data_IF_622600827524
#
_entry.id   IF_622600827524
#
_cell.length_a   1.000
_cell.length_b   1.000
_cell.length_c   1.000
_cell.angle_alpha   90.00
_cell.angle_beta   90.00
_cell.angle_gamma   90.00
#
_symmetry.space_group_name_H-M   'P 1'
#
loop_
_entity.id
_entity.type
_entity.pdbx_description
1 polymer ?
#
# COMPACT_ATOMS: atom_id res chain seq x y z
N UNK A 1 -37.84 13.67 17.22
CA UNK A 1 -36.26 14.09 17.73
C UNK A 1 -35.30 12.92 18.25
N UNK A 2 -35.74 11.80 18.96
CA UNK A 2 -35.03 10.41 19.00
C UNK A 2 -34.19 9.66 17.73
N UNK A 3 -35.35 9.49 16.78
CA UNK A 3 -34.79 8.77 15.59
C UNK A 3 -34.31 10.11 14.19
N UNK A 4 -33.69 11.13 14.55
CA UNK A 4 -33.37 12.10 13.95
C UNK A 4 -32.05 12.21 14.82
N UNK A 5 -31.45 12.22 15.64
CA UNK A 5 -30.34 11.87 16.31
C UNK A 5 -29.73 10.54 15.75
N UNK A 6 -30.31 9.70 16.03
CA UNK A 6 -29.96 8.38 15.41
C UNK A 6 -29.10 8.10 14.00
N UNK A 7 -29.77 8.76 13.03
CA UNK A 7 -29.29 9.21 11.85
C UNK A 7 -28.04 9.96 11.55
N UNK A 8 -27.92 10.93 12.76
CA UNK A 8 -26.69 12.03 12.95
C UNK A 8 -25.32 11.09 13.40
N UNK A 9 -26.05 10.03 14.40
CA UNK A 9 -24.93 9.57 15.10
C UNK A 9 -24.61 8.04 13.84
N UNK A 10 -24.62 7.69 13.27
CA UNK A 10 -24.66 6.94 12.06
C UNK A 10 -24.14 7.67 10.73
N UNK A 11 -23.77 8.87 10.72
CA UNK A 11 -23.03 9.37 9.94
C UNK A 11 -21.80 9.93 10.13
N UNK A 12 -21.02 9.86 11.30
CA UNK A 12 -19.93 10.43 11.66
C UNK A 12 -18.90 8.80 12.01
N UNK A 13 -19.23 7.66 11.95
CA UNK A 13 -18.79 6.35 11.87
C UNK A 13 -18.03 6.28 10.53
N UNK A 14 -17.80 6.25 9.05
CA UNK A 14 -16.78 6.19 8.23
C UNK A 14 -16.55 7.18 7.47
N UNK A 15 -16.15 8.07 8.44
CA UNK A 15 -14.81 8.73 8.15
C UNK A 15 -13.70 8.51 8.73
N UNK A 16 -12.00 8.46 8.38
CA UNK A 16 -11.29 7.99 9.17
C UNK A 16 -10.60 6.79 8.89
N UNK A 17 -10.73 5.65 7.56
CA UNK A 17 -9.70 4.58 7.11
C UNK A 17 -8.67 5.09 6.54
N UNK A 18 -8.57 6.15 5.76
CA UNK A 18 -8.06 6.56 4.43
C UNK A 18 -6.58 7.30 4.71
N UNK A 19 -6.16 7.39 6.37
CA UNK A 19 -5.33 8.09 6.67
C UNK A 19 -3.62 7.63 5.95
N UNK A 20 -3.80 6.65 5.26
CA UNK A 20 -2.66 5.35 5.22
C UNK A 20 -1.83 5.15 4.01
N UNK A 21 -2.73 5.85 3.09
CA UNK A 21 -2.57 5.30 1.29
C UNK A 21 -1.82 6.79 0.74
N UNK A 22 -1.24 6.29 -0.25
CA UNK A 22 -0.71 7.62 -0.57
C UNK A 22 -1.38 8.70 -0.98
N UNK A 23 -1.40 9.89 -1.17
CA UNK A 23 -2.17 10.80 -1.65
C UNK A 23 -1.54 12.00 -2.60
N UNK A 24 -2.01 11.99 -4.04
CA UNK A 24 -0.72 13.01 -4.81
C UNK A 24 -1.55 13.88 -5.01
N UNK A 25 -1.18 15.03 -5.13
CA UNK A 25 -2.11 16.48 -4.88
C UNK A 25 -2.11 17.17 -6.49
N UNK A 26 -0.99 16.94 -7.16
CA UNK A 26 -0.82 17.60 -8.19
C UNK A 26 -0.59 16.41 -9.34
N UNK A 27 -1.19 16.52 -10.81
CA UNK A 27 -0.64 15.34 -11.93
C UNK A 27 0.09 15.74 -12.47
N UNK A 28 0.95 16.70 -12.08
CA UNK A 28 2.42 16.74 -12.41
C UNK A 28 3.41 15.58 -11.70
N UNK A 29 2.92 15.46 -10.64
CA UNK A 29 3.84 14.25 -9.55
C UNK A 29 3.38 12.39 -10.27
N UNK A 30 4.02 11.85 -10.45
CA UNK A 30 4.24 10.75 -10.92
C UNK A 30 4.62 9.30 -9.90
N UNK A 31 4.86 8.02 -9.67
CA UNK A 31 5.47 7.33 -9.29
C UNK A 31 6.21 7.14 -8.17
N UNK A 32 5.25 7.78 -7.02
CA UNK A 32 5.24 7.84 -6.16
C UNK A 32 5.55 6.41 -5.20
N UNK A 33 7.28 6.41 -5.01
CA UNK A 33 7.66 4.68 -4.05
C UNK A 33 7.80 4.65 -3.00
N UNK A 34 7.76 4.09 -1.42
CA UNK A 34 7.92 4.09 -0.17
C UNK A 34 8.69 2.60 -0.11
N UNK A 35 9.89 2.21 0.54
CA UNK A 35 10.23 1.15 0.22
C UNK A 35 11.83 1.24 1.72
N UNK A 36 11.45 -0.23 2.28
CA UNK A 36 12.55 0.08 3.49
C UNK A 36 13.78 -0.69 2.53
N UNK A 37 15.16 0.27 2.22
CA UNK A 37 15.91 -0.11 1.56
C UNK A 37 15.35 -0.09 0.04
N UNK A 38 15.91 -1.23 -0.65
CA UNK A 38 15.95 -1.81 -1.60
C UNK A 38 14.46 -2.92 -2.22
N UNK A 39 13.77 -2.93 -0.92
CA UNK A 39 12.81 -4.06 -0.75
C UNK A 39 11.50 -3.87 -1.11
N UNK A 40 11.36 -3.69 -2.34
CA UNK A 40 9.84 -3.09 -3.08
C UNK A 40 8.64 -4.33 -2.42
N UNK A 41 8.96 -5.18 -2.32
CA UNK A 41 7.80 -6.46 -1.50
C UNK A 41 7.69 -6.03 -0.15
N UNK A 42 8.29 -5.51 0.66
CA UNK A 42 7.67 -5.38 1.52
C UNK A 42 6.77 -3.67 2.15
N UNK A 43 6.21 -4.10 3.33
CA UNK A 43 5.70 -2.83 3.77
C UNK A 43 6.58 -1.72 4.20
N UNK A 44 6.26 -0.32 3.89
CA UNK A 44 7.50 0.57 4.35
C UNK A 44 7.48 0.44 5.88
N UNK A 45 8.23 -0.49 6.42
CA UNK A 45 8.72 -0.61 7.85
C UNK A 45 10.10 -0.48 8.10
N UNK A 46 10.42 0.39 8.68
CA UNK A 46 11.84 -0.10 9.29
C UNK A 46 12.10 0.12 10.67
N UNK A 47 13.17 -0.74 10.97
CA UNK A 47 13.79 -0.61 12.92
C UNK A 47 13.56 0.69 13.29
N UNK A 48 13.33 1.16 14.51
CA UNK A 48 13.53 2.35 15.17
C UNK A 48 15.52 2.24 15.44
N UNK A 49 16.29 1.37 15.82
CA UNK A 49 17.70 1.58 15.82
C UNK A 49 18.10 0.25 15.03
N UNK A 50 19.52 0.91 14.25
CA UNK A 50 19.94 -0.22 13.12
C UNK A 50 19.18 -1.15 12.02
N UNK A 51 19.04 -0.14 11.19
CA UNK A 51 18.53 -1.19 9.79
C UNK A 51 18.45 -0.08 8.41
N UNK A 52 17.60 -0.53 7.44
CA UNK A 52 17.71 -0.18 6.22
C UNK A 52 16.96 1.77 6.70
N UNK A 53 17.47 2.50 5.78
CA UNK A 53 16.20 3.43 5.63
C UNK A 53 14.97 3.32 5.35
N UNK A 54 13.99 4.32 5.34
CA UNK A 54 13.09 4.27 4.43
C UNK A 54 13.12 5.42 3.38
N UNK A 55 13.22 4.85 1.84
CA UNK A 55 13.42 5.55 0.81
C UNK A 55 12.15 5.87 0.36
N UNK A 56 11.77 7.02 -0.31
CA UNK A 56 11.05 8.01 -1.06
C UNK A 56 11.52 8.05 -2.24
N UNK A 57 10.91 7.60 -3.37
CA UNK A 57 11.43 8.51 -4.57
C UNK A 57 9.72 8.82 -5.62
N UNK A 58 9.95 9.90 -6.44
CA UNK A 58 9.18 10.36 -7.26
C UNK A 58 9.32 11.22 -8.15
N UNK A 59 9.11 11.19 -9.14
CA UNK A 59 9.04 11.64 -10.67
C UNK A 59 8.16 13.16 -10.49
N UNK A 60 8.41 13.83 -11.04
CA UNK A 60 7.99 15.16 -11.62
C UNK A 60 8.24 15.58 -13.16
N UNK A 61 6.57 15.79 -13.58
CA UNK A 61 6.68 15.69 -15.28
C UNK A 61 7.29 16.81 -15.46
N UNK A 62 8.38 16.96 -16.71
CA UNK A 62 8.89 18.33 -17.06
C UNK A 62 10.07 18.39 -16.46
N UNK A 63 10.85 19.28 -17.11
CA UNK A 63 12.72 19.33 -16.21
C UNK A 63 13.01 20.92 -15.70
N UNK A 64 11.22 21.17 -15.61
CA UNK A 64 11.33 22.86 -14.47
C UNK A 64 11.80 22.26 -13.60
N UNK A 65 12.92 23.30 -13.22
CA UNK A 65 13.61 23.51 -11.64
C UNK A 65 12.70 23.84 -11.03
N UNK A 66 12.56 22.76 -9.55
CA UNK A 66 11.34 22.89 -8.75
C UNK A 66 12.17 22.12 -7.36
N UNK A 67 12.38 23.22 -6.52
CA UNK A 67 12.23 22.99 -5.11
C UNK A 67 11.57 22.66 -4.17
N UNK A 68 11.44 20.96 -3.50
CA UNK A 68 10.70 19.84 -2.81
C UNK A 68 11.68 20.00 -1.58
N UNK A 69 10.41 20.47 -0.67
CA UNK A 69 10.71 20.01 1.15
C UNK A 69 9.73 19.26 1.70
N UNK A 70 10.10 18.98 2.36
CA UNK A 70 8.92 17.92 3.19
C UNK A 70 9.09 17.94 4.75
N UNK A 71 8.27 17.59 5.30
CA UNK A 71 7.99 17.73 6.69
C UNK A 71 7.46 16.07 7.25
N UNK A 72 7.67 15.89 8.41
CA UNK A 72 7.34 14.64 9.21
C UNK A 72 6.31 14.65 10.29
N UNK A 73 5.55 14.18 10.58
CA UNK A 73 4.33 13.86 11.16
C UNK A 73 4.56 12.68 12.40
N UNK A 74 4.61 12.24 13.66
CA UNK A 74 4.51 11.41 13.87
C UNK A 74 2.91 11.26 13.91
N UNK A 75 2.08 9.95 13.89
CA UNK A 75 0.86 9.30 14.13
C UNK A 75 0.54 8.08 14.95
N UNK A 76 -0.21 7.98 15.32
CA UNK A 76 -0.77 7.39 16.58
C UNK A 76 -1.52 5.82 15.30
N UNK A 77 -1.70 5.06 16.14
CA UNK A 77 -2.06 3.53 15.53
C UNK A 77 -3.32 3.37 14.18
N UNK A 78 -4.08 4.85 14.48
CA UNK A 78 -5.37 5.01 13.94
C UNK A 78 -4.91 5.99 12.77
N UNK A 79 -3.77 6.32 12.27
CA UNK A 79 -3.20 7.28 11.44
C UNK A 79 -3.29 8.95 12.02
N UNK A 80 -3.81 9.27 12.97
CA UNK A 80 -4.05 10.50 13.15
C UNK A 80 -2.61 10.93 13.70
N UNK A 81 -2.59 12.15 13.63
CA UNK A 81 -1.33 12.73 13.97
C UNK A 81 -1.50 13.08 15.82
N UNK A 82 -0.30 12.64 16.12
CA UNK A 82 0.05 12.82 17.91
C UNK A 82 -0.13 13.97 18.30
N UNK A 83 -0.95 14.19 19.44
CA UNK A 83 -0.92 15.79 19.29
C UNK A 83 0.11 16.22 20.99
N UNK A 84 0.48 14.96 21.90
CA UNK A 84 0.68 15.06 23.04
C UNK A 84 2.77 15.07 23.20
N UNK A 85 3.17 15.26 21.92
CA UNK A 85 4.61 14.89 21.18
C UNK A 85 4.88 16.15 21.38
N UNK A 86 6.31 16.81 21.59
CA UNK A 86 7.26 17.45 21.08
C UNK A 86 8.40 17.62 20.49
N UNK A 87 8.31 18.21 18.96
CA UNK A 87 9.20 17.61 18.56
C UNK A 87 10.59 16.95 18.32
N UNK A 88 11.30 17.71 19.61
CA UNK A 88 11.99 17.23 20.58
C UNK A 88 11.73 15.40 20.82
N UNK A 89 11.23 15.10 21.28
CA UNK A 89 10.48 13.91 21.78
C UNK A 89 10.55 12.85 20.20
N UNK A 90 9.91 13.34 19.36
CA UNK A 90 10.16 12.40 18.04
C UNK A 90 11.26 12.41 17.47
N UNK A 91 12.57 13.39 17.17
CA UNK A 91 13.19 13.08 16.38
C UNK A 91 14.58 13.85 17.27
N UNK A 92 15.90 14.01 16.52
CA UNK A 92 17.14 14.52 16.82
C UNK A 92 17.10 15.37 15.53
N UNK A 93 17.02 17.05 15.40
CA UNK A 93 16.91 17.01 14.17
C UNK A 93 15.96 18.09 13.50
N UNK A 94 15.09 18.68 12.64
CA UNK A 94 14.04 19.06 12.43
C UNK A 94 13.14 18.26 11.61
N UNK A 95 12.09 18.82 11.50
CA UNK A 95 10.72 17.81 11.62
C UNK A 95 9.97 18.51 9.79
N UNK A 96 10.43 19.74 10.10
CA UNK A 96 9.52 20.34 9.05
C UNK A 96 10.84 21.11 8.22
N UNK A 97 10.19 22.06 6.65
CA UNK A 97 11.51 22.25 5.53
C UNK A 97 12.73 21.58 5.77
N UNK A 98 12.52 20.29 5.73
CA UNK A 98 14.00 19.75 5.32
C UNK A 98 13.98 19.47 4.04
N UNK A 99 15.26 19.80 2.90
CA UNK A 99 15.56 19.52 2.02
C UNK A 99 15.47 18.56 1.70
N UNK A 100 15.64 18.35 -0.44
CA UNK A 100 14.82 16.97 -0.77
C UNK A 100 16.48 17.59 -2.18
N UNK A 101 17.80 16.95 -1.88
CA UNK A 101 18.87 17.64 -2.68
C UNK A 101 19.44 16.56 -3.71
N UNK A 102 19.02 14.88 -3.89
CA UNK A 102 18.82 14.73 -4.96
C UNK A 102 17.86 14.73 -5.64
N UNK A 103 18.30 14.93 -6.89
CA UNK A 103 17.49 15.35 -8.12
C UNK A 103 17.80 15.36 -9.44
N UNK A 104 17.18 14.79 -9.92
CA UNK A 104 18.21 13.86 -11.39
C UNK A 104 16.77 14.18 -12.50
N UNK A 105 17.62 14.87 -14.01
CA UNK A 105 16.35 15.22 -15.06
C UNK A 105 16.78 13.54 -15.70
N UNK A 106 15.33 13.01 -16.04
CA UNK A 106 14.94 12.15 -17.27
C UNK A 106 16.52 12.40 -18.58
N UNK A 107 16.87 11.28 -19.13
CA UNK A 107 17.68 11.02 -20.11
C UNK A 107 17.27 10.08 -21.47
N UNK A 108 17.05 11.15 -22.45
CA UNK A 108 16.18 9.62 -23.89
C UNK A 108 14.94 9.20 -23.28
N UNK A 109 13.98 9.95 -22.71
CA UNK A 109 12.92 9.95 -22.48
C UNK A 109 11.78 10.80 -23.43
N UNK A 110 10.91 10.12 -24.06
CA UNK A 110 9.64 10.46 -24.69
C UNK A 110 9.02 11.76 -23.65
N UNK A 111 8.67 11.16 -22.37
CA UNK A 111 8.18 12.29 -21.78
C UNK A 111 8.82 12.68 -20.43
N UNK A 112 9.10 13.75 -20.59
CA UNK A 112 10.05 14.50 -19.53
C UNK A 112 9.85 14.53 -18.24
N UNK A 113 10.55 14.32 -17.72
CA UNK A 113 10.56 14.33 -16.12
C UNK A 113 11.98 14.50 -15.47
N UNK A 114 11.47 14.79 -13.96
CA UNK A 114 12.46 15.22 -13.00
C UNK A 114 12.13 14.44 -12.33
N UNK A 115 13.24 13.13 -11.66
CA UNK A 115 13.19 12.21 -10.74
C UNK A 115 13.57 13.02 -8.97
N UNK A 116 13.22 12.36 -8.00
CA UNK A 116 13.87 13.17 -6.54
C UNK A 116 13.75 12.48 -5.75
N UNK A 117 14.66 11.99 -4.99
CA UNK A 117 14.94 10.88 -3.83
C UNK A 117 15.49 11.55 -2.64
N UNK A 118 14.63 11.04 -1.71
CA UNK A 118 15.36 11.20 -0.26
C UNK A 118 15.59 10.01 0.88
N UNK A 119 15.96 9.58 1.75
CA UNK A 119 15.62 8.56 2.93
C UNK A 119 15.46 9.48 4.15
N UNK A 120 14.74 8.30 4.82
CA UNK A 120 14.57 8.93 6.71
C UNK A 120 14.71 7.53 7.59
N UNK A 121 15.74 7.70 8.17
CA UNK A 121 16.64 9.24 9.05
C UNK A 121 17.53 9.28 7.69
N UNK A 122 18.44 10.56 8.19
CA UNK A 122 19.31 11.21 6.82
C UNK A 122 20.09 12.19 7.99
N UNK A 123 20.78 12.78 7.18
CA UNK A 123 21.77 13.77 8.11
C UNK A 123 20.44 15.11 8.44
N UNK A 124 19.97 15.12 8.10
CA UNK A 124 19.06 16.34 8.75
C UNK A 124 17.83 16.19 9.64
N UNK A 125 17.78 14.69 9.89
CA UNK A 125 16.41 13.90 11.16
C UNK A 125 16.95 12.27 11.31
N UNK A 126 17.01 12.35 12.49
CA UNK A 126 17.08 11.05 13.54
C UNK A 126 15.72 10.72 14.61
N UNK A 127 14.97 9.48 13.83
CA UNK A 127 13.93 9.26 14.79
C UNK A 127 14.10 8.54 15.84
N UNK A 128 13.50 8.87 17.27
CA UNK A 128 13.40 9.05 18.34
C UNK A 128 12.50 7.78 18.52
N UNK A 129 11.41 7.75 18.07
CA UNK A 129 10.13 7.16 18.95
C UNK A 129 9.49 5.78 17.53
N UNK A 130 9.03 4.68 17.68
CA UNK A 130 8.42 3.68 16.92
C UNK A 130 7.19 4.48 17.02
N UNK A 131 6.22 3.85 16.11
CA UNK A 131 5.15 4.04 15.33
C UNK A 131 4.90 4.24 14.10
N UNK A 132 3.95 5.35 13.86
CA UNK A 132 3.37 5.64 12.39
C UNK A 132 3.92 6.78 12.19
N UNK A 133 4.14 7.32 11.05
CA UNK A 133 5.21 8.26 10.44
C UNK A 133 4.48 9.04 8.81
N UNK A 134 3.64 10.15 8.69
CA UNK A 134 3.63 10.67 7.94
C UNK A 134 4.34 12.12 7.16
N UNK A 135 4.71 11.72 6.09
CA UNK A 135 5.33 12.68 5.10
C UNK A 135 4.68 13.39 4.23
N UNK A 136 4.75 14.68 4.73
CA UNK A 136 3.79 15.60 3.05
C UNK A 136 5.22 16.00 2.57
N UNK A 137 4.92 15.83 1.40
CA UNK A 137 6.28 16.66 0.40
C UNK A 137 5.39 17.92 -0.15
N UNK A 138 6.25 19.23 -0.26
CA UNK A 138 5.65 20.25 -0.59
C UNK A 138 6.64 20.83 -1.38
N UNK A 139 6.05 22.06 -1.98
CA UNK A 139 7.23 23.35 -2.70
C UNK A 139 7.76 23.73 -2.02
N UNK A 140 8.91 24.29 -1.68
CA UNK A 140 9.58 24.79 -0.83
C UNK A 140 9.21 26.17 -1.55
N UNK A 141 9.27 27.07 0.06
CA UNK A 141 8.72 27.77 0.43
C UNK A 141 6.95 28.08 0.29
N UNK A 142 6.50 27.38 -0.01
CA UNK A 142 5.00 27.14 0.14
C UNK A 142 4.57 26.05 0.22
N UNK A 143 4.14 25.77 1.65
CA UNK A 143 4.05 25.01 2.00
C UNK A 143 2.40 24.36 2.37
N UNK A 144 1.68 25.36 1.40
CA UNK A 144 0.43 25.45 1.61
C UNK A 144 0.12 24.37 0.18
N UNK A 145 0.77 24.28 -1.03
CA UNK A 145 1.17 23.68 -2.27
C UNK A 145 1.70 22.10 -2.02
N UNK A 146 1.32 21.38 -1.35
CA UNK A 146 1.44 20.11 -1.34
C UNK A 146 1.53 18.86 -2.38
N UNK A 147 2.68 18.44 -3.02
CA UNK A 147 2.88 17.64 -3.96
C UNK A 147 2.23 16.44 -3.57
N UNK A 148 2.46 15.70 -2.25
CA UNK A 148 1.96 14.35 -2.17
C UNK A 148 1.81 14.26 -0.43
N UNK A 149 1.40 13.59 0.32
CA UNK A 149 1.53 12.75 1.24
C UNK A 149 1.84 11.34 0.99
N UNK A 150 2.71 10.41 2.09
CA UNK A 150 2.97 9.48 2.08
C UNK A 150 2.97 9.18 3.20
N UNK A 151 3.30 7.67 3.99
CA UNK A 151 3.25 7.07 5.04
C UNK A 151 4.06 6.03 5.19
N UNK A 152 4.65 5.77 6.29
CA UNK A 152 5.68 4.68 6.71
C UNK A 152 5.52 4.26 8.33
N UNK A 153 6.24 3.40 8.62
CA UNK A 153 6.53 2.54 9.91
C UNK A 153 7.63 2.40 10.56
N UNK A 154 7.55 2.91 11.88
CA UNK A 154 9.10 2.40 12.79
C UNK A 154 8.57 1.57 13.86
N UNK A 155 9.16 0.36 13.79
CA UNK A 155 9.29 -0.61 14.71
C UNK A 155 9.98 -0.74 15.66
N UNK A 156 9.58 -0.50 16.91
CA UNK A 156 10.74 -0.51 18.05
C UNK A 156 10.72 -2.03 18.37
N UNK A 157 10.95 -3.35 18.23
CA UNK A 157 10.56 -4.52 18.65
C UNK A 157 10.68 -5.31 19.64
N UNK A 158 9.64 -4.57 20.77
CA UNK A 158 9.59 -5.31 22.15
C UNK A 158 8.69 -6.02 22.77
N UNK A 159 7.73 -6.68 21.11
CA UNK A 159 6.70 -7.92 20.94
C UNK A 159 7.12 -8.81 20.13
N UNK A 160 7.33 -10.09 20.45
CA UNK A 160 6.82 -11.16 19.48
C UNK A 160 5.93 -11.40 18.49
N UNK A 161 5.44 -11.04 17.53
CA UNK A 161 4.25 -12.21 16.46
C UNK A 161 4.79 -12.79 16.30
N UNK A 162 3.62 -14.00 15.76
CA UNK A 162 3.53 -15.17 15.31
C UNK A 162 2.80 -15.46 14.41
N UNK A 163 2.20 -15.52 12.82
CA UNK A 163 1.68 -16.10 12.29
C UNK A 163 1.61 -17.28 11.62
N UNK A 164 0.11 -17.95 11.35
CA UNK A 164 0.20 -18.93 10.83
C UNK A 164 -1.20 -19.04 9.80
N UNK A 165 -1.11 -19.68 8.45
CA UNK A 165 -2.35 -19.79 7.81
C UNK A 165 -2.55 -21.13 7.84
N UNK A 166 -4.33 -20.83 7.97
CA UNK A 166 -4.92 -22.42 7.65
C UNK A 166 -6.03 -22.11 6.38
N UNK A 167 -5.96 -23.60 5.48
CA UNK A 167 -6.54 -23.65 4.54
C UNK A 167 -7.82 -24.62 4.72
N UNK A 168 -7.63 -25.31 6.10
CA UNK A 168 -8.74 -25.70 6.75
C UNK A 168 -9.58 -24.86 7.93
N UNK A 169 -10.42 -24.15 7.28
CA UNK A 169 -10.92 -23.00 8.03
C UNK A 169 -11.99 -23.20 8.90
N UNK A 170 -12.89 -22.12 9.22
CA UNK A 170 -13.92 -22.39 10.39
C UNK A 170 -15.24 -22.69 9.62
N UNK A 171 -14.90 -22.04 7.98
CA UNK A 171 -16.15 -21.74 7.45
C UNK A 171 -16.32 -22.40 6.26
N UNK A 172 -15.06 -23.16 5.81
CA UNK A 172 -14.86 -24.24 4.80
C UNK A 172 -13.66 -24.79 5.02
N UNK A 173 -13.19 -26.00 3.97
CA UNK A 173 -12.21 -26.75 4.00
C UNK A 173 -11.56 -26.97 2.26
N UNK A 174 -10.12 -26.49 2.23
CA UNK A 174 -9.48 -25.87 0.84
C UNK A 174 -10.59 -25.68 -0.37
N UNK A 175 -11.06 -24.44 0.04
CA UNK A 175 -11.75 -24.33 -0.59
C UNK A 175 -11.70 -22.83 -1.41
N UNK A 176 -12.20 -21.61 -0.46
CA UNK A 176 -12.01 -20.43 -1.42
C UNK A 176 -11.81 -19.47 -0.29
N UNK A 177 -11.12 -20.03 0.90
CA UNK A 177 -10.41 -19.43 2.20
C UNK A 177 -9.25 -19.62 2.42
N UNK A 178 -8.79 -18.26 3.45
CA UNK A 178 -7.15 -18.59 4.50
C UNK A 178 -7.95 -17.92 5.37
N UNK A 179 -7.55 -18.84 6.48
CA UNK A 179 -7.79 -18.54 8.34
C UNK A 179 -6.49 -18.09 8.83
N UNK A 180 -6.00 -17.04 9.47
CA UNK A 180 -5.15 -16.36 9.91
C UNK A 180 -5.04 -17.07 11.77
N UNK A 181 -4.43 -17.64 11.80
CA UNK A 181 -3.80 -17.68 13.59
C UNK A 181 -2.75 -16.74 14.06
N UNK A 182 -2.85 -15.91 15.17
CA UNK A 182 -1.52 -14.76 15.67
C UNK A 182 -1.91 -15.08 16.54
N UNK A 183 -0.48 -15.43 17.33
CA UNK A 183 -0.02 -15.32 18.55
C UNK A 183 0.86 -13.66 18.80
N UNK A 184 0.98 -13.34 20.10
CA UNK A 184 1.70 -12.23 20.26
C UNK A 184 2.27 -12.17 21.80
N UNK A 185 3.69 -12.47 22.32
CA UNK A 185 4.04 -12.55 23.34
C UNK A 185 4.20 -11.14 23.59
N UNK A 186 4.20 -10.54 24.87
CA UNK A 186 4.16 -9.56 25.47
C UNK A 186 6.06 -8.86 25.91
N UNK A 187 6.75 -9.85 26.00
CA UNK A 187 8.02 -10.12 26.14
C UNK A 187 8.24 -9.25 27.79
N UNK A 188 9.23 -8.40 27.81
CA UNK A 188 9.14 -7.32 29.13
C UNK A 188 8.13 -6.16 29.31
N UNK A 189 7.39 -6.20 28.59
CA UNK A 189 6.75 -5.25 28.36
C UNK A 189 5.65 -5.53 29.32
N UNK A 190 5.58 -4.39 30.13
CA UNK A 190 4.54 -4.26 30.99
C UNK A 190 2.93 -4.35 30.69
N UNK A 191 2.26 -5.29 30.61
CA UNK A 191 0.76 -5.27 29.58
C UNK A 191 -0.13 -5.43 31.00
N UNK A 192 -0.85 -4.89 31.68
CA UNK A 192 -2.17 -4.69 32.47
C UNK A 192 -3.28 -4.86 32.34
N UNK A 193 -3.36 -4.06 31.00
CA UNK A 193 -5.33 -4.00 30.23
C UNK A 193 -4.60 -4.28 28.86
N UNK A 194 -4.89 -5.38 28.54
CA UNK A 194 -4.28 -5.93 26.87
C UNK A 194 -5.45 -5.01 25.88
N UNK A 195 -6.45 -5.28 26.83
CA UNK A 195 -7.80 -4.68 25.51
C UNK A 195 -7.31 -2.97 25.69
N UNK A 196 -7.03 -2.39 26.56
CA UNK A 196 -6.55 -0.59 26.18
C UNK A 196 -5.29 -0.72 25.72
N UNK A 197 -4.23 -1.55 25.84
CA UNK A 197 -3.16 -0.94 25.77
C UNK A 197 -2.75 -1.41 24.64
N UNK A 198 -3.12 -2.60 24.15
CA UNK A 198 -2.97 -3.19 22.60
C UNK A 198 -3.97 -3.10 21.94
N UNK A 199 -3.13 -2.69 20.32
CA UNK A 199 -4.12 -2.36 19.06
C UNK A 199 -3.53 -3.31 18.35
N UNK A 200 -4.65 -4.24 17.29
CA UNK A 200 -3.65 -4.84 16.33
C UNK A 200 -3.94 -4.66 14.90
N UNK A 201 -3.68 -5.00 13.99
CA UNK A 201 -3.61 -4.77 12.28
C UNK A 201 -3.24 -5.73 11.72
N UNK A 202 -4.30 -6.63 11.34
CA UNK A 202 -4.17 -7.93 10.12
C UNK A 202 -4.67 -7.77 8.59
N UNK A 203 -3.18 -7.53 7.80
CA UNK A 203 -3.42 -7.24 6.25
C UNK A 203 -3.20 -8.32 6.00
N UNK A 204 -3.76 -8.64 4.43
CA UNK A 204 -3.68 -9.39 3.69
C UNK A 204 -2.71 -8.37 2.17
N UNK A 205 -1.80 -9.06 1.88
CA UNK A 205 -1.39 -8.52 0.81
C UNK A 205 -1.02 -7.36 0.65
N UNK A 206 -0.48 -6.43 2.02
CA UNK A 206 -0.72 -5.43 2.39
C UNK A 206 -1.49 -4.53 2.36
N UNK A 207 -2.59 -4.55 1.37
CA UNK A 207 -3.75 -3.94 1.52
C UNK A 207 -4.69 -3.81 2.79
N UNK A 208 -4.98 -2.00 3.00
CA UNK A 208 -5.50 -1.78 4.11
C UNK A 208 -7.05 -1.56 4.07
N UNK A 209 -7.55 -1.71 2.99
CA UNK A 209 -9.41 -1.49 2.33
C UNK A 209 -9.80 -2.68 3.00
N UNK A 210 -9.19 -3.62 2.94
CA UNK A 210 -9.26 -4.79 3.64
C UNK A 210 -8.90 -5.59 5.39
N UNK A 211 -8.55 -4.83 6.03
CA UNK A 211 -8.08 -4.90 6.70
C UNK A 211 -8.41 -5.35 7.54
N UNK A 212 -8.00 -6.05 8.83
CA UNK A 212 -8.75 -6.42 9.92
C UNK A 212 -8.32 -5.66 11.48
N UNK A 213 -8.82 -4.68 11.86
CA UNK A 213 -8.45 -4.08 12.95
C UNK A 213 -9.36 -4.25 14.05
N UNK A 214 -8.34 -4.49 15.11
CA UNK A 214 -8.62 -5.33 16.59
C UNK A 214 -9.43 -5.89 17.03
N UNK A 215 -9.16 -7.32 16.10
CA UNK A 215 -10.19 -8.95 16.48
C UNK A 215 -9.82 -9.30 17.82
N UNK A 216 -11.06 -9.17 18.84
CA UNK A 216 -10.80 -9.92 19.38
C UNK A 216 -10.84 -11.17 20.16
N UNK A 217 -8.83 -11.35 20.56
CA UNK A 217 -8.02 -12.79 20.95
C UNK A 217 -9.32 -13.58 21.31
N UNK A 218 -8.88 -14.98 21.61
CA UNK A 218 -9.83 -15.84 22.19
C UNK A 218 -8.73 -16.29 23.25
N UNK A 219 -7.63 -15.87 23.38
CA UNK A 219 -6.87 -16.27 24.93
C UNK A 219 -6.18 -15.04 25.08
N UNK A 220 -6.62 -14.68 26.15
CA UNK A 220 -5.62 -13.80 26.95
C UNK A 220 -5.18 -13.92 28.11
N UNK A 221 -3.89 -13.69 28.20
CA UNK A 221 -2.92 -14.30 29.43
C UNK A 221 -1.83 -13.48 30.13
N UNK A 222 -1.05 -13.23 31.09
CA UNK A 222 -0.12 -12.70 31.43
C UNK A 222 0.84 -12.15 30.48
N UNK A 223 1.12 -13.92 29.36
CA UNK A 223 2.40 -13.50 28.69
C UNK A 223 2.04 -13.13 27.25
N UNK A 224 0.47 -12.93 26.72
CA UNK A 224 0.27 -12.60 25.81
C UNK A 224 -1.08 -12.79 25.55
N UNK A 225 -1.58 -12.55 24.29
CA UNK A 225 -2.38 -12.51 23.48
C UNK A 225 -1.92 -13.75 23.03
N UNK A 226 -3.79 -14.52 22.18
CA UNK A 226 -3.87 -15.61 20.95
C UNK A 226 -5.39 -15.54 20.06
N UNK A 227 -5.06 -15.49 19.18
CA UNK A 227 -5.90 -15.32 18.40
C UNK A 227 -6.27 -16.96 17.40
N UNK A 228 -7.18 -18.02 17.90
CA UNK A 228 -7.07 -19.27 17.10
C UNK A 228 -8.77 -19.55 16.51
N UNK A 229 -9.37 -19.83 15.89
CA UNK A 229 -10.60 -19.90 15.73
C UNK A 229 -11.40 -18.67 15.45
N UNK A 230 -10.69 -17.77 15.06
CA UNK A 230 -10.99 -16.41 14.94
C UNK A 230 -11.72 -15.90 13.63
N UNK A 231 -13.50 -15.95 13.53
CA UNK A 231 -13.75 -15.72 12.54
C UNK A 231 -13.49 -14.60 11.73
N UNK A 232 -13.21 -13.10 12.84
CA UNK A 232 -12.50 -11.81 11.98
C UNK A 232 -11.26 -12.49 10.89
N UNK A 233 -10.36 -13.35 11.44
CA UNK A 233 -9.68 -13.54 10.76
C UNK A 233 -9.49 -14.15 9.47
N UNK A 234 -10.30 -14.59 8.92
CA UNK A 234 -10.61 -15.42 7.88
C UNK A 234 -10.60 -14.61 6.55
N UNK A 235 -10.18 -14.71 5.88
CA UNK A 235 -10.19 -14.02 4.45
C UNK A 235 -10.34 -14.96 2.87
N UNK A 236 -10.64 -13.96 2.09
CA UNK A 236 -10.81 -14.71 0.87
C UNK A 236 -9.44 -14.91 0.55
N UNK A 237 -9.30 -16.16 -0.17
CA UNK A 237 -8.03 -16.80 -0.96
C UNK A 237 -7.47 -15.62 -2.14
N UNK A 238 -8.59 -15.15 -2.65
CA UNK A 238 -8.16 -14.50 -3.91
C UNK A 238 -7.39 -15.56 -5.36
N UNK A 239 -7.07 -14.60 -5.66
CA UNK A 239 -6.48 -15.82 -7.09
C UNK A 239 -5.03 -14.93 -6.80
N UNK A 240 -3.98 -15.22 -7.46
CA UNK A 240 -2.71 -14.60 -7.47
C UNK A 240 -2.72 -13.47 -8.33
N UNK A 241 -2.24 -12.29 -8.28
CA UNK A 241 -2.48 -11.35 -9.18
C UNK A 241 -1.84 -11.42 -10.53
N UNK A 242 -2.83 -11.01 -11.41
CA UNK A 242 -2.07 -10.62 -12.80
C UNK A 242 -0.62 -9.82 -12.66
N UNK A 243 0.23 -10.40 -13.76
CA UNK A 243 1.33 -9.30 -13.82
C UNK A 243 2.01 -9.21 -15.44
N UNK A 244 2.26 -7.53 -15.83
CA UNK A 244 2.72 -7.74 -17.11
C UNK A 244 4.62 -6.90 -16.49
N UNK A 245 5.12 -6.94 -17.60
CA UNK A 245 6.41 -5.92 -18.15
C UNK A 245 6.36 -5.33 -19.31
N UNK A 246 6.53 -4.05 -18.82
CA UNK A 246 6.72 -3.30 -19.94
C UNK A 246 8.61 -2.64 -20.05
N UNK A 247 9.30 -3.11 -20.45
CA UNK A 247 10.83 -2.59 -20.56
C UNK A 247 11.24 -1.78 -21.91
N UNK A 248 10.66 -2.33 -22.67
CA UNK A 248 10.81 -1.13 -23.97
C UNK A 248 9.68 -0.39 -24.39
N UNK A 249 10.00 0.28 -25.62
CA UNK A 249 9.34 1.46 -25.84
C UNK A 249 8.80 0.89 -27.34
N UNK A 250 9.52 -0.04 -28.20
CA UNK A 250 9.67 -0.34 -28.95
C UNK A 250 9.05 -2.12 -29.66
N UNK A 251 8.69 -2.84 -28.71
CA UNK A 251 8.83 -4.07 -28.84
C UNK A 251 8.13 -4.85 -28.06
N UNK A 252 7.10 -5.38 -27.56
CA UNK A 252 6.14 -6.40 -26.99
C UNK A 252 7.19 -7.40 -25.70
N UNK A 253 6.95 -7.08 -23.91
CA UNK A 253 7.36 -7.72 -23.41
C UNK A 253 6.66 -8.75 -23.09
N UNK A 254 6.84 -8.91 -21.49
CA UNK A 254 5.74 -10.15 -20.82
C UNK A 254 4.45 -9.71 -20.57
N UNK A 255 3.30 -10.24 -21.16
CA UNK A 255 1.94 -9.73 -20.67
C UNK A 255 1.22 -8.44 -21.87
N UNK A 256 2.35 -8.02 -22.80
CA UNK A 256 1.85 -7.09 -23.73
C UNK A 256 1.49 -7.30 -25.08
N UNK A 257 0.39 -7.35 -25.64
CA UNK A 257 0.26 -7.88 -26.88
C UNK A 257 1.17 -7.04 -27.98
N UNK A 258 1.04 -5.47 -27.92
CA UNK A 258 1.05 -4.71 -29.25
C UNK A 258 1.88 -3.75 -28.48
N UNK A 259 2.55 -2.70 -28.95
CA UNK A 259 3.26 -1.24 -28.41
C UNK A 259 3.15 -0.68 -30.13
N UNK A 260 3.23 0.07 -29.73
CA UNK A 260 2.66 1.47 -30.65
C UNK A 260 3.05 2.78 -30.08
N UNK A 261 3.15 3.98 -30.91
CA UNK A 261 3.15 5.29 -30.94
C UNK A 261 2.00 6.09 -31.13
N UNK A 262 0.98 6.47 -30.74
CA UNK A 262 0.13 7.24 -30.81
C UNK A 262 0.48 8.94 -32.20
N UNK A 263 1.19 9.38 -31.95
CA UNK A 263 1.92 10.78 -32.39
C UNK A 263 1.93 11.74 -31.24
N UNK A 264 1.95 11.16 -29.94
CA UNK A 264 2.05 11.87 -28.71
C UNK A 264 2.85 11.14 -27.38
N UNK A 265 2.35 10.14 -27.57
CA UNK A 265 3.02 9.05 -26.40
C UNK A 265 2.74 7.37 -26.49
N UNK A 266 3.49 6.71 -26.17
CA UNK A 266 4.00 5.16 -25.99
C UNK A 266 2.65 4.28 -25.68
N UNK A 267 1.93 3.62 -26.04
CA UNK A 267 0.48 2.96 -25.94
C UNK A 267 1.59 1.43 -25.59
N UNK A 268 1.18 1.33 -24.52
CA UNK A 268 1.46 -0.78 -24.12
C UNK A 268 0.00 -1.44 -23.95
N UNK A 269 -0.07 -2.38 -25.16
CA UNK A 269 -1.48 -3.23 -25.10
C UNK A 269 -1.26 -4.35 -24.67
N UNK A 270 -2.04 -4.59 -23.03
CA UNK A 270 -1.83 -5.76 -22.38
C UNK A 270 -2.98 -6.75 -23.38
N UNK A 271 -2.50 -7.97 -23.33
CA UNK A 271 -3.77 -9.20 -23.54
C UNK A 271 -4.95 -8.65 -22.28
N UNK A 272 -6.33 -9.73 -23.12
CA UNK A 272 -7.29 -8.61 -22.83
C UNK A 272 -7.32 -10.10 -21.26
N UNK A 273 -7.71 -9.61 -20.52
CA UNK A 273 -7.65 -10.31 -19.39
C UNK A 273 -9.14 -11.11 -19.33
N UNK A 274 -9.14 -12.54 -19.05
CA UNK A 274 -10.20 -13.62 -19.21
C UNK A 274 -10.76 -14.22 -17.85
N UNK A 275 -11.93 -14.05 -17.41
CA UNK A 275 -12.12 -15.38 -16.49
C UNK A 275 -10.87 -16.25 -16.33
N UNK A 276 -10.90 -16.19 -14.32
CA UNK A 276 -9.63 -17.83 -14.15
C UNK A 276 -10.77 -18.12 -13.42
N UNK A 277 -11.44 -18.71 -13.76
CA UNK A 277 -12.47 -20.14 -13.53
C UNK A 277 -11.83 -21.43 -12.38
N UNK A 278 -10.44 -21.40 -12.86
CA UNK A 278 -9.42 -22.52 -11.90
C UNK A 278 -8.37 -21.68 -11.37
N UNK A 279 -8.04 -22.15 -10.34
CA UNK A 279 -6.64 -22.02 -9.59
C UNK A 279 -5.22 -22.13 -10.80
N UNK A 280 -4.23 -21.07 -11.17
CA UNK A 280 -3.28 -21.97 -11.66
C UNK A 280 -2.04 -20.90 -10.93
N UNK A 281 -1.26 -21.89 -10.81
CA UNK A 281 -0.28 -21.23 -9.80
C UNK A 281 0.74 -20.31 -10.64
N UNK A 282 0.51 -19.29 -10.30
CA UNK A 282 1.41 -18.25 -11.54
C UNK A 282 1.90 -16.97 -10.49
N UNK A 283 3.15 -17.09 -9.31
CA UNK A 283 3.37 -16.00 -8.34
C UNK A 283 3.83 -14.60 -8.96
N UNK A 284 3.31 -14.10 -8.12
CA UNK A 284 3.17 -12.28 -8.88
C UNK A 284 4.15 -11.94 -7.45
N UNK A 285 4.17 -10.37 -7.46
CA UNK A 285 4.40 -9.21 -6.45
C UNK A 285 3.17 -8.84 -5.66
N UNK A 286 2.68 -9.79 -5.64
CA UNK A 286 1.30 -9.49 -4.74
C UNK A 286 0.57 -8.00 -5.04
N UNK A 287 0.82 -7.20 -5.53
CA UNK A 287 0.71 -6.63 -5.94
C UNK A 287 1.40 -5.16 -6.32
N UNK A 288 3.07 -5.50 -5.47
CA UNK A 288 4.16 -5.15 -5.78
C UNK A 288 4.64 -4.17 -7.40
N UNK A 289 5.07 -3.55 -7.61
CA UNK A 289 5.71 -3.09 -8.83
C UNK A 289 6.97 -2.20 -8.40
N UNK A 290 7.89 -2.59 -9.40
CA UNK A 290 9.41 -2.18 -9.63
C UNK A 290 9.93 -1.67 -10.87
N UNK A 291 10.38 -0.56 -11.36
CA UNK A 291 10.44 -0.06 -11.83
C UNK A 291 12.02 -0.16 -12.66
N UNK A 292 11.97 -0.29 -14.12
CA UNK A 292 13.04 -0.96 -14.73
C UNK A 292 12.40 -0.73 -16.21
N UNK A 293 14.01 -1.00 -16.80
CA UNK A 293 14.20 -1.24 -18.35
C UNK A 293 14.80 -2.17 -18.62
N UNK A 294 14.94 -2.66 -20.37
CA UNK A 294 15.34 -3.63 -20.58
C UNK A 294 16.92 -4.11 -20.29
N UNK A 295 17.81 -3.26 -19.81
CA UNK A 295 19.23 -3.13 -19.38
C UNK A 295 19.22 -2.86 -18.16
N UNK A 296 18.33 -2.58 -17.42
CA UNK A 296 18.47 -2.71 -15.73
C UNK A 296 19.44 -1.49 -15.48
N UNK A 297 19.39 -0.89 -15.93
CA UNK A 297 21.19 0.59 -15.39
C UNK A 297 19.91 1.79 -15.53
N UNK A 298 20.58 2.65 -14.38
CA UNK A 298 19.69 4.36 -14.51
C UNK A 298 18.30 4.52 -14.57
N UNK A 299 17.51 3.05 -13.78
CA UNK A 299 16.45 2.99 -14.04
C UNK A 299 15.47 4.15 -13.32
N UNK A 300 15.82 5.28 -12.89
CA UNK A 300 15.09 6.30 -12.47
C UNK A 300 15.23 7.17 -13.65
N UNK A 301 16.15 7.36 -14.20
CA UNK A 301 16.35 8.55 -15.14
C UNK A 301 15.99 8.45 -16.50
N UNK A 302 16.31 7.05 -17.13
CA UNK A 302 16.28 6.72 -18.42
C UNK A 302 15.32 5.48 -18.64
N UNK A 303 14.35 5.80 -17.69
CA UNK A 303 13.30 5.04 -17.99
C UNK A 303 12.07 6.07 -18.73
N UNK A 304 11.23 5.47 -19.92
CA UNK A 304 9.99 6.02 -20.09
C UNK A 304 8.82 5.76 -19.47
N UNK A 305 7.75 6.55 -19.67
CA UNK A 305 5.95 6.51 -19.24
C UNK A 305 5.38 6.44 -20.42
N UNK A 306 4.92 5.22 -20.14
CA UNK A 306 3.91 5.19 -21.62
C UNK A 306 2.41 4.59 -20.84
N UNK A 307 1.62 4.92 -21.98
CA UNK A 307 0.39 4.62 -21.02
C UNK A 307 -0.44 3.23 -21.43
N UNK A 308 -0.50 2.27 -20.34
CA UNK A 308 -0.64 0.67 -20.48
C UNK A 308 -2.14 0.86 -20.30
N UNK A 309 -2.26 0.33 -22.01
CA UNK A 309 -3.95 -0.05 -22.27
C UNK A 309 -4.35 -1.66 -21.94
N UNK A 310 -5.44 -1.52 -20.62
CA UNK A 310 -6.02 -2.36 -19.52
C UNK A 310 -7.47 -3.10 -20.47
N UNK A 311 -7.29 -4.50 -20.69
CA UNK A 311 -8.89 -4.61 -21.13
C UNK A 311 -9.76 -5.99 -20.41
N UNK A 312 -10.58 -5.70 -19.98
CA UNK A 312 -11.30 -7.25 -19.22
C UNK A 312 -12.09 -7.33 -19.13
N UNK A 313 -12.58 -8.85 -19.68
CA UNK A 313 -13.70 -9.62 -20.19
C UNK A 313 -14.11 -10.10 -18.97
N UNK A 314 -16.05 -9.54 -18.67
CA UNK A 314 -16.60 -9.79 -17.96
C UNK A 314 -17.54 -8.99 -17.89
N UNK A 315 -18.60 -9.79 -17.04
CA UNK A 315 -20.40 -9.33 -17.28
C UNK A 315 -20.11 -8.25 -17.19
N UNK A 316 -20.99 -7.01 -17.74
CA UNK A 316 -21.53 -5.99 -17.30
C UNK A 316 -21.77 -6.06 -15.86
N UNK A 317 -21.13 -4.99 -15.06
CA UNK A 317 -21.42 -5.05 -13.48
C UNK A 317 -22.12 -3.33 -13.25
N UNK A 318 -23.20 -3.64 -12.04
CA UNK A 318 -23.84 -2.18 -11.29
C UNK A 318 -22.76 -1.82 -10.45
N UNK A 319 -21.21 -2.01 -10.03
CA UNK A 319 -20.63 -1.39 -9.38
C UNK A 319 -19.33 -1.25 -10.61
N UNK A 320 -18.84 -0.21 -9.77
CA UNK A 320 -17.65 0.47 -10.62
C UNK A 320 -16.25 -1.20 -10.08
N UNK A 321 -15.59 -1.24 -11.34
CA UNK A 321 -14.36 -2.08 -10.97
C UNK A 321 -13.17 -1.19 -11.29
N UNK A 322 -12.28 -1.62 -10.19
CA UNK A 322 -10.82 -0.60 -10.43
C UNK A 322 -10.16 -1.69 -10.39
N UNK A 323 -9.07 -0.77 -11.48
CA UNK A 323 -7.46 -1.42 -11.14
C UNK A 323 -7.24 -1.19 -9.81
N UNK A 324 -6.32 -2.34 -9.38
CA UNK A 324 -5.71 -2.08 -7.88
C UNK A 324 -4.43 -2.82 -7.84
N UNK A 325 -3.30 -2.52 -7.59
CA UNK A 325 -1.84 -2.70 -7.11
C UNK A 325 -1.38 -1.57 -6.45
N UNK A 326 -0.21 -1.69 -6.14
CA UNK A 326 0.89 -0.57 -5.48
C UNK A 326 1.26 0.48 -6.41
N UNK A 327 0.65 0.66 -7.44
CA UNK A 327 1.05 1.62 -8.28
C UNK A 327 -0.11 2.81 -8.45
N UNK A 328 -1.22 2.30 -7.72
CA UNK A 328 -2.23 3.04 -7.87
C UNK A 328 -2.73 3.38 -6.51
N UNK A 329 -1.42 3.57 -5.25
CA UNK A 329 -1.58 4.09 -4.16
C UNK A 329 -2.48 3.19 -3.08
N UNK A 330 -3.29 2.02 -3.70
CA UNK A 330 -4.44 1.65 -3.00
C UNK A 330 -5.26 2.47 -3.41
N UNK A 331 -5.94 3.49 -4.29
CA UNK A 331 -6.57 4.12 -4.13
C UNK A 331 -7.56 3.56 -5.09
N UNK A 332 -8.70 4.18 -4.97
CA UNK A 332 -10.30 3.69 -5.49
C UNK A 332 -10.79 4.95 -6.68
N UNK A 333 -10.22 5.49 -7.18
CA UNK A 333 -10.20 6.67 -8.16
C UNK A 333 -10.95 6.64 -9.12
N UNK A 334 -11.36 7.57 -9.74
CA UNK A 334 -11.59 8.07 -11.42
C UNK A 334 -10.67 7.03 -12.32
N UNK A 335 -9.08 7.57 -12.08
CA UNK A 335 -7.97 7.15 -12.84
C UNK A 335 -7.96 5.72 -12.77
N UNK A 336 -8.34 4.86 -11.74
CA UNK A 336 -8.20 3.22 -11.41
C UNK A 336 -9.59 2.65 -12.12
N UNK A 337 -10.68 3.49 -12.64
CA UNK A 337 -11.63 3.06 -12.70
C UNK A 337 -11.82 2.45 -14.11
N UNK A 338 -12.78 0.88 -14.40
CA UNK A 338 -12.67 0.34 -15.88
C UNK A 338 -13.96 0.59 -16.29
N UNK A 339 -14.17 1.00 -17.54
CA UNK A 339 -14.99 1.38 -18.12
C UNK A 339 -15.89 0.36 -19.14
N UNK A 340 -16.78 -0.18 -19.18
CA UNK A 340 -17.77 -1.00 -19.88
C UNK A 340 -18.07 -0.40 -21.55
N UNK A 341 -17.57 -1.29 -21.86
CA UNK A 341 -18.11 -0.93 -23.73
C UNK A 341 -18.99 -1.64 -24.01
N UNK A 342 -20.27 -1.45 -24.37
CA UNK A 342 -21.03 -2.05 -24.72
C UNK A 342 -21.20 -3.26 -26.47
N UNK A 343 -19.91 -1.98 -27.19
CA UNK A 343 -19.78 -2.11 -28.75
C UNK A 343 -19.00 -3.77 -29.04
N UNK A 344 -17.81 -4.10 -27.87
CA UNK A 344 -17.40 -4.90 -28.28
C UNK A 344 -17.51 -5.99 -26.63
N UNK A 345 -18.41 -5.65 -25.76
CA UNK A 345 -18.39 -6.14 -24.55
C UNK A 345 -17.36 -6.40 -23.52
N UNK A 346 -16.52 -5.09 -23.72
CA UNK A 346 -15.39 -5.66 -22.90
C UNK A 346 -15.33 -4.22 -22.07
N UNK A 347 -14.58 -4.26 -20.58
CA UNK A 347 -14.06 -3.00 -19.75
C UNK A 347 -12.65 -2.77 -20.34
N UNK A 348 -12.27 -1.70 -20.38
CA UNK A 348 -11.34 -0.51 -20.46
C UNK A 348 -10.36 0.55 -20.02
N UNK A 349 -9.72 0.65 -19.53
CA UNK A 349 -8.94 1.20 -18.88
C UNK A 349 -7.50 1.63 -19.34
N UNK A 350 -6.80 3.12 -18.74
CA UNK A 350 -5.82 3.50 -19.75
C UNK A 350 -5.06 4.56 -18.98
N UNK A 351 -3.90 3.70 -18.27
CA UNK A 351 -3.00 4.15 -17.04
C UNK A 351 -1.99 4.51 -17.35
N UNK A 352 -1.42 5.73 -17.28
CA UNK A 352 -0.18 6.35 -17.32
C UNK A 352 0.95 5.76 -16.40
N UNK A 353 2.11 4.90 -16.55
CA UNK A 353 2.75 4.40 -15.78
C UNK A 353 3.89 4.45 -16.18
N UNK A 354 5.68 4.44 -15.22
CA UNK A 354 6.77 4.01 -16.20
C UNK A 354 7.15 3.05 -16.24
N UNK A 355 8.09 2.77 -17.12
CA UNK A 355 8.34 1.22 -17.77
C UNK A 355 8.60 0.18 -16.29
N UNK A 356 8.52 -0.72 -15.94
CA UNK A 356 8.52 -1.53 -15.01
C UNK A 356 7.97 -2.96 -15.24
N UNK A 357 7.83 -3.83 -13.95
CA UNK A 357 7.29 -4.81 -13.79
C UNK A 357 6.13 -4.44 -12.61
N UNK A 358 4.86 -4.86 -12.73
CA UNK A 358 3.69 -4.35 -12.69
C UNK A 358 2.53 -5.71 -12.29
N UNK A 359 2.37 -5.39 -10.99
CA UNK A 359 1.33 -6.61 -10.19
C UNK A 359 -0.12 -6.01 -10.07
N UNK A 360 -1.14 -6.79 -10.51
CA UNK A 360 -2.71 -6.13 -10.42
C UNK A 360 -3.78 -6.97 -10.29
N UNK A 361 -4.56 -6.40 -10.00
CA UNK A 361 -6.20 -6.74 -10.03
C UNK A 361 -6.86 -6.42 -10.08
N UNK A 362 -8.41 -7.04 -10.56
CA UNK A 362 -9.93 -6.07 -10.60
C UNK A 362 -9.89 -6.45 -9.35
N UNK A 363 -10.48 -5.31 -8.66
CA UNK A 363 -11.41 -4.90 -7.48
C UNK A 363 -13.14 -4.36 -7.42
N UNK A 364 -14.06 -5.05 -6.72
CA UNK A 364 -14.96 -4.50 -6.86
C UNK A 364 -15.92 -3.94 -5.22
N UNK A 365 -16.29 -2.88 -5.38
CA UNK A 365 -16.85 -3.07 -3.91
C UNK A 365 -17.99 -4.32 -3.52
N UNK A 366 -17.18 -4.66 -2.00
CA UNK A 366 -18.36 -5.75 -1.56
C UNK A 366 -19.93 -5.01 -0.95
N UNK A 367 -21.22 -5.90 -0.84
CA UNK A 367 -22.22 -5.29 -0.10
C UNK A 367 -21.80 -4.68 1.62
N UNK A 368 -21.01 -5.20 1.91
CA UNK A 368 -20.02 -4.96 3.84
C UNK A 368 -19.31 -3.44 3.11
N UNK A 369 -19.18 -3.08 2.35
CA UNK A 369 -18.35 -1.88 2.09
C UNK A 369 -17.02 -2.09 1.99
N UNK A 370 -16.18 -3.51 1.76
CA UNK A 370 -14.82 -4.12 1.56
C UNK A 370 -14.87 -3.95 0.03
N UNK A 371 -13.00 -3.80 -0.54
CA UNK A 371 -12.82 -3.76 -1.69
C UNK A 371 -12.69 -5.50 -1.70
N UNK A 372 -13.35 -6.17 -2.84
CA UNK A 372 -12.79 -7.67 -3.46
C UNK A 372 -12.50 -7.98 -4.68
N UNK A 373 -11.39 -9.14 -4.82
CA UNK A 373 -11.79 -9.61 -6.58
C UNK A 373 -12.79 -9.68 -6.93
N UNK A 374 -12.96 -9.36 -8.86
CA UNK A 374 -13.95 -10.08 -9.00
C UNK A 374 -14.35 -11.16 -9.13
N UNK A 375 -15.82 -11.75 -8.86
CA UNK A 375 -16.14 -13.78 -9.42
C UNK A 375 -15.34 -13.76 -10.16
N UNK A 376 -15.03 -13.11 -11.23
CA UNK A 376 -14.58 -13.37 -12.16
C UNK A 376 -13.25 -14.24 -12.45
N UNK A 377 -12.11 -13.38 -11.41
CA UNK A 377 -10.83 -13.75 -10.93
C UNK A 377 -10.92 -14.85 -10.00
N UNK A 378 -11.80 -15.50 -9.39
CA UNK A 378 -11.97 -16.97 -9.27
C UNK A 378 -11.46 -16.82 -7.37
N UNK A 379 -11.89 -17.72 -6.13
CA UNK A 379 -11.10 -17.42 -4.94
C UNK A 379 -10.90 -18.73 -4.84
N UNK A 380 -9.05 -18.87 -4.42
CA UNK A 380 -8.52 -20.29 -4.14
C UNK A 380 -8.06 -20.14 -3.04
N UNK A 381 -7.99 -21.30 -2.45
CA UNK A 381 -7.50 -21.25 -0.95
C UNK A 381 -5.51 -21.95 -0.99
N UNK A 382 -5.26 -22.17 -2.63
CA UNK A 382 -4.26 -22.45 -2.95
C UNK A 382 -3.22 -20.90 -2.80
N UNK A 383 -3.58 -19.64 -3.39
CA UNK A 383 -3.37 -18.81 -3.80
C UNK A 383 -2.04 -18.50 -2.54
N UNK A 384 -1.10 -17.99 -2.92
CA UNK A 384 0.28 -17.51 -2.40
C UNK A 384 0.26 -16.24 -1.59
N UNK A 385 -0.66 -15.86 -1.06
CA UNK A 385 -0.92 -14.89 -0.51
C UNK A 385 0.24 -14.17 0.56
N UNK A 386 0.45 -13.41 0.40
CA UNK A 386 1.09 -12.48 2.10
C UNK A 386 0.06 -11.82 3.10
N UNK A 387 0.35 -11.85 4.23
CA UNK A 387 -0.15 -11.46 5.81
C UNK A 387 0.85 -10.96 6.39
N UNK A 388 0.08 -9.80 7.07
CA UNK A 388 1.11 -8.86 8.19
C UNK A 388 0.31 -8.74 9.36
N UNK A 389 1.11 -8.71 10.06
CA UNK A 389 0.44 -8.54 11.39
C UNK A 389 0.98 -6.92 12.03
N UNK A 390 0.46 -6.08 12.39
CA UNK A 390 1.17 -5.12 13.10
C UNK A 390 0.67 -4.55 14.51
N UNK A 391 1.19 -4.95 15.56
CA UNK A 391 0.92 -4.91 17.24
C UNK A 391 1.27 -3.28 17.52
N UNK A 392 0.40 -2.54 18.04
CA UNK A 392 0.68 -1.08 18.62
C UNK A 392 0.27 -1.53 20.33
N UNK A 393 1.31 -0.76 21.23
CA UNK A 393 0.96 -0.71 22.55
C UNK A 393 1.29 0.89 23.15
N UNK A 394 0.51 0.77 23.89
CA UNK A 394 0.44 2.61 24.37
C UNK A 394 0.39 1.90 25.96
N UNK A 395 1.56 2.71 26.82
CA UNK A 395 1.90 2.10 27.99
C UNK A 395 0.77 3.17 28.83
N UNK A 396 0.49 2.94 30.41
CA UNK A 396 -0.55 3.88 31.11
C UNK A 396 -0.34 4.92 30.64
N UNK A 397 0.46 5.33 31.13
CA UNK A 397 1.38 7.12 30.89
C UNK A 397 1.56 7.55 29.68
N UNK A 398 1.35 6.51 28.61
CA UNK A 398 2.28 6.54 27.12
C UNK A 398 1.58 8.54 26.12
N UNK A 399 2.36 8.43 25.60
CA UNK A 399 1.40 9.87 24.85
C UNK A 399 1.30 9.14 23.38
N UNK A 400 1.85 8.40 23.55
CA UNK A 400 1.45 7.85 21.45
C UNK A 400 1.26 6.45 21.41
N UNK A 401 0.97 5.71 20.36
CA UNK A 401 1.24 4.38 20.23
C UNK A 401 2.36 4.05 19.91
N UNK A 402 3.05 3.16 20.56
CA UNK A 402 4.37 2.68 19.46
C UNK A 402 4.22 1.39 19.21
N UNK A 403 4.49 0.96 17.74
CA UNK A 403 4.51 -0.18 17.03
C UNK A 403 5.30 -0.57 17.49
N UNK A 404 5.35 -1.90 18.46
CA UNK A 404 6.43 -2.84 19.05
C UNK A 404 6.36 -3.97 18.65
N UNK A 405 5.62 -4.64 17.53
CA UNK A 405 5.52 -6.11 17.09
C UNK A 405 5.56 -6.15 15.45
N UNK A 406 5.71 -6.88 14.89
CA UNK A 406 5.51 -6.84 13.55
C UNK A 406 5.87 -8.60 13.04
N UNK A 407 5.11 -9.29 12.26
CA UNK A 407 5.45 -10.33 11.79
C UNK A 407 4.56 -10.13 10.51
N UNK A 408 5.54 -11.00 9.41
CA UNK A 408 4.58 -11.41 7.80
C UNK A 408 4.91 -12.80 7.91
N UNK A 409 4.02 -13.51 7.33
CA UNK A 409 4.33 -14.81 6.34
C UNK A 409 3.62 -15.25 5.38
N UNK A 410 4.16 -15.48 3.78
CA UNK A 410 3.46 -16.33 2.82
C UNK A 410 3.31 -17.59 2.97
N UNK A 411 2.18 -17.80 2.61
CA UNK A 411 1.37 -18.95 2.40
C UNK A 411 1.91 -19.81 1.38
#
# INVERSE_FOLDING_TARGET
>A
MRRLLQILLTFFLAAHLYGQQTVIYHNDIATVTISPGNDWRSLPIIPLREGPNIIINFDQYGHDYHQYQYKIEHCDADWSVSEGLFPADIADGFLEDLDIKDVEKSINTNILYTHYSFSVPNEQINLKLSGNYKVTVYRAYAPEEVAFECYFMVLDKKMSVRLSVQTNTDIDINHAHQQIEMRVKYGSTAVSAPASQIKTVVLQNRRWDNAVVNPRPQIVSQEGLTWQHNSALIFNGGNEYRKFEVLATDHPTMGIKDIYWDGNITHAVLWTDEPRPNYNYAPSGNGAFIIRNSDNEAVYTTTDYVDVDFTLQTDQRERPIYLNGYFSNDQFTPDYEMTYSPEDRLYHATVRLKQGYYSYQYLEKGPDGRMRPLASEGNFYQTGNQYQALIYYRSLNGRTDELVGYADIQK
#
